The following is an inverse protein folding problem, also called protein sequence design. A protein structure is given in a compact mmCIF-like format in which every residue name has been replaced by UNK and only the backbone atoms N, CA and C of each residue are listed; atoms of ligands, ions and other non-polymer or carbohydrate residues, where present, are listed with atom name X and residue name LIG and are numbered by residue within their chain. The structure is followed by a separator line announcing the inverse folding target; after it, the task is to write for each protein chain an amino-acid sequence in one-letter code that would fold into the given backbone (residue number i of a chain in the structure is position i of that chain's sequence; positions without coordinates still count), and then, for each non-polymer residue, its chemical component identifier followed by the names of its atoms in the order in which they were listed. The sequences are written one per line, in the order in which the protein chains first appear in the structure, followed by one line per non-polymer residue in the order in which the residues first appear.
data_IF_810169855978
#
_entry.id   IF_810169855978
#
_cell.length_a   1.000
_cell.length_b   1.000
_cell.length_c   1.000
_cell.angle_alpha   90.00
_cell.angle_beta   90.00
_cell.angle_gamma   90.00
#
_symmetry.space_group_name_H-M   'P 1'
#
loop_
_entity.id
_entity.type
_entity.pdbx_description
1 polymer ?
#
# COMPACT_ATOMS: atom_id res chain seq x y z
N UNK A 1 -34.57 -5.41 10.56
CA UNK A 1 -33.55 -6.48 10.04
C UNK A 1 -32.69 -5.96 8.87
N UNK A 2 -31.75 -4.69 9.50
CA UNK A 2 -30.98 -4.01 8.64
C UNK A 2 -29.62 -4.60 8.15
N UNK A 3 -29.55 -5.13 6.97
CA UNK A 3 -28.21 -5.22 6.82
C UNK A 3 -27.00 -4.37 6.96
N UNK A 4 -26.03 -4.08 7.70
CA UNK A 4 -24.96 -3.46 7.70
C UNK A 4 -24.19 -3.42 7.07
N UNK A 5 -24.08 -3.12 5.55
CA UNK A 5 -22.91 -3.06 4.64
C UNK A 5 -21.65 -2.23 5.00
N UNK A 6 -20.69 -3.00 4.92
CA UNK A 6 -19.57 -2.96 5.51
C UNK A 6 -18.44 -2.02 4.00
N UNK A 7 -18.79 -0.56 4.62
CA UNK A 7 -18.50 0.84 4.03
C UNK A 7 -17.29 0.58 4.18
N UNK A 8 -16.17 -0.55 2.83
CA UNK A 8 -15.07 0.08 2.44
C UNK A 8 -14.30 1.53 2.25
N UNK A 9 -14.06 2.03 3.23
CA UNK A 9 -13.82 3.59 2.96
C UNK A 9 -12.86 3.48 1.52
N UNK A 10 -13.15 3.87 0.77
CA UNK A 10 -12.84 4.22 -0.79
C UNK A 10 -11.65 5.69 -0.17
N UNK A 11 -10.00 5.54 -0.32
CA UNK A 11 -9.30 5.89 0.25
C UNK A 11 -9.32 7.46 -0.86
N UNK A 12 -9.59 8.63 -0.61
CA UNK A 12 -9.54 9.73 -1.72
C UNK A 12 -8.96 9.70 -2.46
N UNK A 13 -9.05 9.57 -3.65
CA UNK A 13 -8.05 9.19 -5.05
C UNK A 13 -7.59 10.50 -5.55
N UNK A 14 -6.19 10.75 -4.52
CA UNK A 14 -5.55 11.83 -5.47
C UNK A 14 -5.00 11.27 -6.48
N UNK A 15 -5.96 12.48 -7.44
CA UNK A 15 -5.79 12.71 -9.34
C UNK A 15 -4.30 13.74 -9.70
N UNK A 16 -3.54 13.06 -10.47
CA UNK A 16 -2.47 14.08 -10.87
C UNK A 16 -2.80 14.17 -12.23
N UNK A 17 -2.18 15.35 -12.82
CA UNK A 17 -2.85 15.41 -14.27
C UNK A 17 -1.15 15.46 -14.73
N UNK A 18 -0.89 14.57 -16.02
CA UNK A 18 0.36 15.20 -16.90
C UNK A 18 0.66 14.82 -18.20
N UNK A 19 1.16 15.79 -18.02
CA UNK A 19 1.60 15.67 -19.80
C UNK A 19 1.94 14.14 -20.76
N UNK A 20 1.72 13.75 -21.80
CA UNK A 20 2.39 12.81 -22.25
C UNK A 20 2.90 13.30 -23.47
N UNK A 21 4.17 12.92 -23.67
CA UNK A 21 5.39 13.49 -24.83
C UNK A 21 5.59 12.23 -25.56
N UNK A 22 6.14 12.47 -26.24
CA UNK A 22 7.13 11.46 -27.68
C UNK A 22 8.21 11.02 -26.87
N UNK A 23 8.17 9.60 -27.28
CA UNK A 23 9.65 9.19 -26.73
C UNK A 23 9.89 8.07 -28.11
N UNK A 24 10.57 8.70 -29.08
CA UNK A 24 10.65 8.00 -30.11
C UNK A 24 9.63 7.58 -30.92
N UNK A 25 9.04 6.30 -31.40
CA UNK A 25 8.16 6.08 -32.13
C UNK A 25 6.75 5.67 -31.04
N UNK A 26 6.78 5.95 -29.62
CA UNK A 26 6.04 5.46 -28.49
C UNK A 26 5.89 6.71 -27.55
N UNK A 27 5.13 6.87 -26.67
CA UNK A 27 4.64 7.88 -25.69
C UNK A 27 4.60 7.89 -24.73
N UNK A 28 4.77 8.68 -23.81
CA UNK A 28 5.39 8.60 -22.23
C UNK A 28 4.72 9.58 -21.56
N UNK A 29 4.80 9.39 -19.78
CA UNK A 29 4.08 10.35 -19.04
C UNK A 29 5.58 10.32 -18.04
N UNK A 30 5.85 11.44 -17.50
CA UNK A 30 6.86 12.20 -16.75
C UNK A 30 6.62 12.10 -15.65
N UNK A 31 6.93 11.21 -14.91
CA UNK A 31 6.82 10.96 -13.15
C UNK A 31 7.61 12.05 -12.55
N UNK A 32 7.45 12.36 -11.64
CA UNK A 32 7.74 13.42 -10.53
C UNK A 32 8.78 12.10 -10.11
N UNK A 33 9.75 12.31 -9.23
CA UNK A 33 10.71 11.31 -8.37
C UNK A 33 9.68 10.83 -7.05
N UNK A 34 9.49 11.61 -6.61
CA UNK A 34 8.86 11.60 -5.56
C UNK A 34 7.47 10.93 -5.41
N UNK A 35 7.04 10.67 -6.66
CA UNK A 35 5.99 9.64 -6.76
C UNK A 35 6.48 8.55 -6.83
N UNK A 36 7.77 8.05 -7.82
CA UNK A 36 8.00 6.63 -7.78
C UNK A 36 8.72 6.70 -6.39
N UNK A 37 9.74 7.23 -5.97
CA UNK A 37 9.76 6.70 -4.36
C UNK A 37 9.10 6.18 -3.40
N UNK A 38 7.91 7.20 -3.57
CA UNK A 38 6.91 6.79 -3.05
C UNK A 38 6.16 5.14 -3.06
N UNK A 39 5.91 5.01 -4.28
CA UNK A 39 5.79 3.61 -5.10
C UNK A 39 6.67 2.63 -4.78
N UNK A 40 8.06 3.15 -4.67
CA UNK A 40 8.89 2.31 -4.37
C UNK A 40 9.50 1.60 -5.74
N UNK A 41 9.07 2.32 -7.06
CA UNK A 41 9.40 2.22 -8.31
C UNK A 41 11.00 2.73 -8.62
N UNK A 42 12.09 1.91 -9.39
CA UNK A 42 13.11 2.19 -9.33
C UNK A 42 13.33 2.36 -11.22
N UNK A 43 13.62 0.32 -11.21
CA UNK A 43 14.19 0.30 -12.64
C UNK A 43 13.01 0.47 -13.67
N UNK A 44 11.94 -0.63 -13.40
CA UNK A 44 10.97 -0.91 -14.10
C UNK A 44 9.73 -1.14 -13.20
N UNK A 45 8.51 -0.83 -14.34
CA UNK A 45 7.14 -0.76 -13.79
C UNK A 45 6.41 -1.73 -14.47
N UNK A 46 5.41 -2.55 -13.67
CA UNK A 46 4.48 -3.16 -14.84
C UNK A 46 3.39 -2.85 -14.83
N UNK A 47 2.82 -2.65 -15.91
CA UNK A 47 1.29 -1.93 -16.72
C UNK A 47 0.22 -2.84 -17.12
N UNK A 48 -0.75 -3.21 -15.82
CA UNK A 48 -1.74 -3.98 -16.18
C UNK A 48 -3.06 -2.87 -16.82
N UNK A 49 -3.49 -3.54 -18.15
CA UNK A 49 -4.52 -3.05 -18.33
C UNK A 49 -5.99 -3.35 -17.82
N UNK A 50 -6.62 -2.25 -17.69
CA UNK A 50 -8.01 -2.11 -17.11
C UNK A 50 -9.42 -1.75 -17.48
N UNK A 51 -10.82 -1.63 -17.23
CA UNK A 51 -11.31 -0.95 -17.48
C UNK A 51 -11.52 0.62 -17.67
N UNK A 52 -10.95 0.78 -16.46
CA UNK A 52 -10.82 2.41 -16.15
C UNK A 52 -9.47 2.72 -16.71
N UNK A 53 -8.44 2.55 -17.19
CA UNK A 53 -7.12 2.98 -17.68
C UNK A 53 -6.19 1.78 -17.21
N UNK A 54 -4.96 1.95 -17.02
CA UNK A 54 -4.06 1.70 -16.82
C UNK A 54 -3.18 1.58 -15.37
N UNK A 55 -3.69 0.43 -14.78
CA UNK A 55 -2.29 0.43 -13.41
C UNK A 55 -1.08 0.30 -13.37
N UNK A 56 -0.21 1.00 -12.80
CA UNK A 56 1.12 1.03 -12.53
C UNK A 56 1.53 0.41 -11.10
N UNK A 57 2.15 -0.52 -11.43
CA UNK A 57 2.89 -0.88 -9.59
C UNK A 57 4.35 -1.17 -10.09
N UNK A 58 5.13 -1.04 -8.64
CA UNK A 58 6.62 -1.80 -8.84
C UNK A 58 6.75 -3.51 -9.34
N UNK A 59 7.41 -3.82 -10.15
CA UNK A 59 8.07 -4.64 -10.36
C UNK A 59 8.61 -6.09 -9.17
N UNK A 60 8.89 -5.27 -8.80
CA UNK A 60 9.09 -5.58 -6.87
C UNK A 60 8.55 -5.77 -5.54
N UNK A 61 7.39 -5.91 -5.49
CA UNK A 61 6.79 -6.34 -4.12
C UNK A 61 8.09 -5.98 -3.02
N UNK A 62 8.43 -4.62 -2.57
CA UNK A 62 9.47 -4.63 -1.42
C UNK A 62 8.86 -4.68 -0.51
N UNK A 63 7.83 -5.52 0.30
CA UNK A 63 7.26 -6.35 1.30
C UNK A 63 8.12 -7.24 1.53
N UNK A 64 8.83 -7.73 2.75
CA UNK A 64 9.81 -8.37 2.98
C UNK A 64 8.84 -9.72 3.06
N UNK A 65 9.31 -10.84 2.72
CA UNK A 65 8.71 -12.16 3.35
C UNK A 65 7.90 -12.14 4.43
N UNK A 66 7.74 -12.78 5.71
CA UNK A 66 6.87 -13.43 6.13
C UNK A 66 7.93 -13.74 7.46
N UNK A 67 9.41 -14.38 6.83
CA UNK A 67 10.35 -14.37 7.45
C UNK A 67 10.89 -13.27 7.89
N UNK A 68 11.58 -12.70 6.63
CA UNK A 68 12.33 -11.18 6.52
C UNK A 68 11.28 -10.34 7.76
N UNK A 69 10.17 -10.49 7.54
CA UNK A 69 9.35 -9.34 8.39
C UNK A 69 9.57 -9.32 10.32
N UNK A 70 9.46 -11.13 9.88
CA UNK A 70 9.40 -11.60 11.51
C UNK A 70 11.06 -11.05 12.79
N UNK A 71 11.83 -11.16 11.58
CA UNK A 71 13.33 -10.93 11.88
C UNK A 71 13.10 -9.40 12.19
N UNK A 72 13.04 -8.81 11.35
CA UNK A 72 12.99 -7.12 11.17
C UNK A 72 12.36 -6.49 12.66
N UNK A 73 10.83 -7.05 13.05
CA UNK A 73 10.33 -6.92 14.05
C UNK A 73 11.12 -7.68 15.51
N UNK A 74 11.53 -8.71 15.18
CA UNK A 74 12.31 -8.93 16.46
C UNK A 74 13.67 -8.02 16.55
N UNK A 75 14.03 -7.40 15.55
CA UNK A 75 15.25 -6.75 15.82
C UNK A 75 14.78 -5.40 16.03
N UNK A 76 13.95 -4.64 15.55
CA UNK A 76 12.75 -3.57 16.18
C UNK A 76 12.30 -3.33 18.16
N UNK A 77 13.26 -3.05 18.63
CA UNK A 77 12.73 -2.77 19.85
C UNK A 77 11.65 -1.92 20.02
N UNK A 78 10.47 -2.50 19.25
CA UNK A 78 9.04 -1.94 19.60
C UNK A 78 8.79 -1.52 21.33
N UNK A 79 8.25 -0.60 20.92
CA UNK A 79 7.35 -0.11 22.64
C UNK A 79 5.77 -0.13 22.53
N UNK A 80 5.34 -1.29 22.96
CA UNK A 80 4.03 -1.82 22.32
C UNK A 80 3.11 -1.52 23.66
N UNK A 81 3.49 -0.37 24.58
CA UNK A 81 3.08 -0.18 26.05
C UNK A 81 1.43 0.90 25.75
N UNK A 82 1.53 1.26 24.37
CA UNK A 82 -0.01 1.98 24.18
C UNK A 82 -0.86 1.32 23.91
N UNK A 83 -0.80 -0.50 23.95
CA UNK A 83 -1.72 -1.50 23.48
C UNK A 83 -2.31 -1.79 24.65
N UNK A 84 -1.40 -1.57 25.75
CA UNK A 84 -2.22 -1.71 27.21
C UNK A 84 -3.43 -1.50 27.57
N UNK A 85 -4.15 -0.13 27.20
CA UNK A 85 -5.20 0.43 27.62
C UNK A 85 -6.30 -0.82 27.08
N UNK A 86 -5.90 -1.48 26.13
CA UNK A 86 -7.19 -2.89 25.17
C UNK A 86 -7.23 -3.34 25.64
N UNK A 87 -6.59 -4.09 27.18
CA UNK A 87 -6.37 -5.93 27.68
C UNK A 87 -7.75 -5.13 28.86
N UNK A 88 -8.12 -4.36 28.59
CA UNK A 88 -9.53 -4.16 29.72
C UNK A 88 -10.78 -4.12 28.59
N UNK A 89 -10.86 -5.20 27.53
CA UNK A 89 -11.94 -5.26 26.53
C UNK A 89 -12.89 -6.21 27.14
N UNK A 90 -12.57 -6.73 28.26
CA UNK A 90 -13.64 -7.69 28.74
C UNK A 90 -13.45 -8.84 28.26
N UNK A 91 -12.71 -9.80 26.91
CA UNK A 91 -12.17 -10.60 26.79
C UNK A 91 -11.68 -11.34 27.42
N UNK A 92 -10.75 -11.11 28.56
CA UNK A 92 -10.48 -11.60 30.21
C UNK A 92 -11.41 -12.74 30.20
N UNK A 93 -12.07 -13.02 30.29
CA UNK A 93 -13.59 -13.72 30.60
C UNK A 93 -14.47 -14.63 29.63
N UNK A 94 -13.67 -14.87 28.82
CA UNK A 94 -14.30 -15.80 27.61
C UNK A 94 -12.59 -16.78 27.32
N UNK A 95 -13.48 -18.50 27.91
CA UNK A 95 -12.44 -19.46 27.63
C UNK A 95 -11.83 -19.47 25.98
N UNK A 96 -11.11 -19.82 25.95
CA UNK A 96 -10.19 -20.25 24.38
C UNK A 96 -11.00 -21.53 23.58
#
# INVERSE_FOLDING_TARGET
MVRRGTGSRRRSAHSLEFKVVPIGNSRGVRLPKAVLDKYAIRDAVVVEEREEGLLLRSKQDRRLSWEETFKAMAHEREDWSDLDGTLNDGLDKEPW
#
